data_IF_791913473217
#
_entry.id   IF_791913473217
#
_cell.length_a   1.000
_cell.length_b   1.000
_cell.length_c   1.000
_cell.angle_alpha   90.00
_cell.angle_beta   90.00
_cell.angle_gamma   90.00
#
_symmetry.space_group_name_H-M   'P 1'
#
loop_
_entity.id
_entity.type
_entity.pdbx_description
1 polymer ?
#
# COMPACT_ATOMS: atom_id res chain seq x y z
N UNK A 1 37.46 31.99 -33.19
CA UNK A 1 36.06 32.43 -33.34
C UNK A 1 35.66 32.71 -32.52
N UNK A 2 34.75 33.90 -32.34
CA UNK A 2 33.92 34.88 -31.61
C UNK A 2 32.82 33.91 -30.89
N UNK A 3 32.24 33.12 -31.58
CA UNK A 3 31.45 31.82 -31.40
C UNK A 3 31.86 31.14 -30.20
N UNK A 4 32.96 30.88 -30.16
CA UNK A 4 33.58 30.22 -29.30
C UNK A 4 33.96 30.58 -28.18
N UNK A 5 34.26 31.92 -28.07
CA UNK A 5 34.14 32.57 -26.86
C UNK A 5 32.43 32.87 -25.97
N UNK A 6 31.71 33.21 -26.47
CA UNK A 6 30.22 33.60 -26.37
C UNK A 6 29.67 31.89 -26.09
N UNK A 7 30.09 30.93 -26.73
CA UNK A 7 29.41 29.53 -25.97
C UNK A 7 30.05 29.26 -24.83
N UNK A 8 31.80 30.22 -24.73
CA UNK A 8 32.29 29.16 -23.21
C UNK A 8 31.34 30.20 -22.17
N UNK A 9 31.28 31.37 -22.40
CA UNK A 9 30.71 32.40 -21.55
C UNK A 9 29.08 32.13 -21.09
N UNK A 10 28.42 32.00 -21.66
CA UNK A 10 27.29 31.16 -21.41
C UNK A 10 26.96 29.87 -20.55
N UNK A 11 28.37 28.88 -21.18
CA UNK A 11 29.04 27.92 -20.01
C UNK A 11 28.82 28.87 -18.43
N UNK A 12 29.98 29.28 -18.37
CA UNK A 12 29.99 29.99 -17.31
C UNK A 12 28.85 30.63 -16.47
N UNK A 13 27.85 31.17 -17.27
CA UNK A 13 26.66 31.37 -16.32
C UNK A 13 25.75 30.77 -16.31
N UNK A 14 25.91 29.27 -16.34
CA UNK A 14 24.65 28.25 -16.39
C UNK A 14 25.25 27.75 -15.30
N UNK A 15 26.64 27.68 -15.20
CA UNK A 15 27.55 26.74 -14.09
C UNK A 15 27.54 27.89 -12.98
N UNK A 16 27.91 29.19 -13.30
CA UNK A 16 26.75 30.29 -11.84
C UNK A 16 25.82 30.17 -11.56
N UNK A 17 24.64 29.78 -12.35
CA UNK A 17 23.41 30.20 -11.70
C UNK A 17 22.91 28.39 -11.12
N UNK A 18 23.67 27.33 -11.47
CA UNK A 18 23.46 26.26 -10.84
C UNK A 18 24.10 26.45 -9.35
N UNK A 19 25.56 26.83 -9.57
CA UNK A 19 25.85 27.17 -7.89
C UNK A 19 24.81 28.32 -6.64
N UNK A 20 24.26 29.16 -7.63
CA UNK A 20 23.31 30.25 -6.77
C UNK A 20 22.03 28.94 -6.94
N UNK A 21 21.56 28.29 -7.29
CA UNK A 21 20.48 27.19 -7.21
C UNK A 21 20.45 26.58 -5.91
N UNK A 22 22.01 26.04 -6.24
CA UNK A 22 22.52 25.13 -5.09
C UNK A 22 22.52 25.83 -3.99
N UNK A 23 22.97 26.82 -3.54
CA UNK A 23 22.88 27.65 -2.19
C UNK A 23 21.80 28.21 -1.92
N UNK A 24 20.83 28.22 -2.84
CA UNK A 24 19.45 28.79 -2.58
C UNK A 24 18.62 27.66 -2.07
N UNK A 25 18.58 26.10 -2.41
CA UNK A 25 18.69 25.05 -2.09
C UNK A 25 18.81 24.79 -0.76
N UNK A 26 20.04 24.96 -0.48
CA UNK A 26 20.51 25.07 0.96
C UNK A 26 19.98 25.69 1.66
N UNK A 27 20.08 27.25 1.49
CA UNK A 27 19.43 28.11 2.34
C UNK A 27 17.74 27.41 2.55
N UNK A 28 17.04 27.30 2.00
CA UNK A 28 15.47 26.85 2.21
C UNK A 28 15.66 25.84 2.89
N UNK A 29 16.07 25.07 2.94
CA UNK A 29 16.68 23.43 3.66
C UNK A 29 16.80 23.83 4.99
N UNK A 30 18.03 24.69 5.21
CA UNK A 30 18.18 25.09 6.78
C UNK A 30 16.90 25.87 7.30
N UNK A 31 16.32 27.10 6.30
CA UNK A 31 15.56 28.12 7.11
C UNK A 31 14.18 26.80 7.16
N UNK A 32 13.40 25.78 6.21
CA UNK A 32 12.95 24.96 6.99
C UNK A 32 12.68 24.07 7.87
N UNK A 33 14.00 23.60 8.42
CA UNK A 33 14.50 23.07 9.19
C UNK A 33 14.38 23.56 10.23
N UNK A 34 14.76 24.88 10.94
CA UNK A 34 14.58 25.99 11.61
C UNK A 34 13.15 26.38 11.80
N UNK A 35 12.46 26.34 10.36
CA UNK A 35 11.09 26.74 10.64
C UNK A 35 9.93 25.43 11.86
N UNK A 36 10.65 24.19 11.15
CA UNK A 36 10.12 23.04 11.36
C UNK A 36 10.65 23.09 13.24
N UNK A 37 11.74 23.38 14.03
CA UNK A 37 12.30 23.61 14.67
C UNK A 37 11.31 24.47 16.20
N UNK A 38 11.21 25.46 15.40
CA UNK A 38 10.30 26.71 15.97
C UNK A 38 8.85 26.26 15.68
N UNK A 39 8.62 25.48 14.91
CA UNK A 39 7.29 25.09 14.86
C UNK A 39 6.72 23.93 15.97
N UNK A 40 7.53 23.22 16.56
CA UNK A 40 7.11 22.11 17.01
C UNK A 40 6.50 22.40 18.60
N UNK A 41 5.33 23.14 18.36
CA UNK A 41 4.72 22.11 19.71
C UNK A 41 5.05 20.95 20.45
N UNK A 42 5.05 20.68 21.45
CA UNK A 42 5.24 19.77 22.13
C UNK A 42 4.05 18.13 21.31
N UNK A 43 3.26 18.48 20.76
CA UNK A 43 1.93 18.01 20.19
C UNK A 43 2.65 17.69 18.53
N UNK A 44 3.42 18.33 17.66
CA UNK A 44 3.88 17.71 16.45
C UNK A 44 5.06 17.12 16.65
N UNK A 45 5.97 17.18 17.52
CA UNK A 45 6.89 16.06 18.04
C UNK A 45 6.37 14.75 18.27
N UNK A 46 5.46 15.03 19.27
CA UNK A 46 4.69 13.49 19.43
C UNK A 46 4.34 13.15 18.22
N UNK A 47 3.18 13.50 17.36
CA UNK A 47 2.86 13.18 16.51
C UNK A 47 3.99 12.92 15.41
N UNK A 48 4.97 13.69 15.10
CA UNK A 48 6.50 12.66 14.34
C UNK A 48 6.77 11.86 14.99
N UNK A 49 7.00 11.25 16.32
CA UNK A 49 7.53 9.94 16.89
C UNK A 49 6.42 8.89 16.43
N UNK A 50 5.11 9.08 16.60
CA UNK A 50 4.29 8.33 16.53
C UNK A 50 4.51 7.64 14.66
N UNK A 51 4.59 8.91 14.20
CA UNK A 51 4.79 8.77 12.42
C UNK A 51 5.71 7.44 12.53
N UNK A 52 7.08 7.72 12.82
CA UNK A 52 7.74 7.19 12.90
C UNK A 52 7.82 5.62 13.35
N UNK A 53 7.80 5.62 14.78
CA UNK A 53 6.91 4.34 14.84
C UNK A 53 6.00 3.21 14.27
N UNK A 54 5.43 4.07 13.65
CA UNK A 54 4.25 3.30 12.50
C UNK A 54 5.36 3.26 11.26
N UNK A 55 5.91 3.77 11.25
CA UNK A 55 6.98 3.34 10.03
C UNK A 55 8.12 2.27 10.57
N UNK A 56 8.32 1.98 11.53
CA UNK A 56 8.92 0.87 12.15
C UNK A 56 8.27 -0.38 12.14
N UNK A 57 7.12 -0.14 12.61
CA UNK A 57 5.96 -1.38 12.41
C UNK A 57 5.18 -1.66 11.19
N UNK A 58 5.27 -0.70 10.02
CA UNK A 58 5.32 -1.67 8.47
C UNK A 58 6.35 -2.24 7.97
N UNK A 59 7.88 -2.31 8.64
CA UNK A 59 8.88 -2.40 7.96
C UNK A 59 8.90 -3.86 8.34
N UNK A 60 8.72 -4.28 9.75
CA UNK A 60 8.53 -5.56 10.89
C UNK A 60 7.36 -6.35 10.04
N UNK A 61 6.51 -5.66 9.92
CA UNK A 61 5.47 -6.75 9.06
C UNK A 61 5.65 -6.83 7.48
N UNK A 62 6.34 -6.22 7.21
CA UNK A 62 6.85 -6.50 5.44
C UNK A 62 7.87 -7.81 6.06
N UNK A 63 8.95 -7.83 6.85
CA UNK A 63 9.87 -8.56 7.02
C UNK A 63 9.13 -9.70 7.15
N UNK A 64 8.27 -9.64 8.66
CA UNK A 64 7.31 -11.00 8.79
C UNK A 64 6.42 -11.60 7.21
N UNK A 65 6.12 -10.58 6.72
CA UNK A 65 5.35 -11.13 5.33
C UNK A 65 6.08 -11.79 4.68
N UNK A 66 7.36 -11.64 4.35
CA UNK A 66 8.26 -12.12 3.83
C UNK A 66 9.04 -13.43 4.11
N UNK A 67 9.42 -13.27 5.20
CA UNK A 67 9.64 -14.35 5.88
C UNK A 67 8.42 -15.64 5.88
N UNK A 68 7.05 -15.15 5.73
CA UNK A 68 6.47 -16.34 5.87
C UNK A 68 6.42 -16.78 4.14
N UNK A 69 6.49 -16.30 3.17
CA UNK A 69 5.99 -16.05 2.21
C UNK A 69 7.23 -17.37 1.60
N UNK A 70 8.42 -16.87 2.40
CA UNK A 70 9.55 -17.76 2.03
C UNK A 70 9.59 -19.22 2.97
N UNK A 71 9.17 -19.22 3.82
CA UNK A 71 8.89 -20.37 4.63
C UNK A 71 7.28 -21.05 4.16
N UNK A 72 6.90 -20.25 3.26
CA UNK A 72 5.40 -21.15 2.90
C UNK A 72 5.71 -22.02 1.55
N UNK A 73 6.56 -21.28 0.67
CA UNK A 73 7.70 -21.63 -0.49
C UNK A 73 8.25 -23.06 -0.02
N UNK A 74 9.12 -22.97 1.28
CA UNK A 74 10.21 -24.05 1.57
C UNK A 74 9.33 -24.74 2.18
N UNK A 75 7.83 -25.04 2.76
CA UNK A 75 6.79 -25.96 2.75
C UNK A 75 6.27 -26.58 2.12
N UNK A 76 6.07 -26.06 0.90
CA UNK A 76 5.58 -26.55 -0.41
C UNK A 76 6.49 -27.20 -1.13
N UNK A 77 7.68 -27.18 -0.96
CA UNK A 77 8.99 -28.15 -1.93
C UNK A 77 8.80 -29.15 -1.20
N UNK A 78 8.43 -29.22 0.30
CA UNK A 78 8.94 -30.43 1.05
C UNK A 78 7.65 -31.15 0.63
N UNK A 79 6.16 -30.41 0.63
CA UNK A 79 5.12 -31.37 0.70
C UNK A 79 5.18 -32.25 -0.98
N UNK A 80 5.93 -31.28 -2.04
CA UNK A 80 6.10 -32.00 -3.13
C UNK A 80 6.87 -32.99 -3.27
N UNK A 81 8.27 -32.62 -2.55
CA UNK A 81 8.96 -34.17 -1.80
C UNK A 81 8.56 -35.52 -1.21
N UNK A 82 7.78 -35.02 -0.05
CA UNK A 82 7.00 -36.36 0.53
C UNK A 82 6.01 -36.84 -0.85
N UNK A 83 5.46 -36.52 -1.66
CA UNK A 83 4.64 -36.50 -2.54
C UNK A 83 5.26 -37.44 -3.42
N UNK A 84 6.09 -37.20 -3.84
CA UNK A 84 7.19 -37.67 -4.48
C UNK A 84 7.94 -38.95 -4.59
N UNK A 85 8.08 -39.12 -2.91
CA UNK A 85 8.10 -40.11 -2.14
C UNK A 85 7.28 -40.96 -2.28
N UNK A 86 6.53 -40.46 -1.77
CA UNK A 86 5.40 -41.71 -1.70
C UNK A 86 4.97 -42.27 -3.31
N UNK A 87 4.81 -41.76 -3.94
CA UNK A 87 4.46 -42.19 -5.15
C UNK A 87 5.44 -43.61 -5.34
N UNK A 88 7.15 -43.31 -5.30
CA UNK A 88 7.96 -43.79 -5.35
C UNK A 88 7.95 -45.21 -4.25
N UNK A 89 7.30 -44.87 -3.50
CA UNK A 89 6.67 -46.34 -2.36
C UNK A 89 5.79 -47.00 -2.81
N UNK A 90 4.58 -46.50 -3.59
CA UNK A 90 3.95 -47.27 -3.94
C UNK A 90 4.02 -47.94 -5.05
N UNK A 91 5.00 -47.66 -6.36
CA UNK A 91 5.12 -48.16 -7.50
C UNK A 91 6.06 -49.82 -6.84
N UNK A 92 7.54 -49.23 -5.84
CA UNK A 92 7.89 -50.13 -5.36
C UNK A 92 6.98 -51.69 -4.64
N UNK A 93 6.42 -50.79 -4.13
CA UNK A 93 5.38 -51.87 -3.30
C UNK A 93 4.59 -52.80 -4.18
N UNK A 94 3.79 -51.98 -5.41
CA UNK A 94 4.14 -52.81 -6.53
C UNK A 94 4.72 -53.66 -7.49
N UNK A 95 5.94 -52.90 -7.65
CA UNK A 95 6.53 -54.22 -7.70
C UNK A 95 7.23 -55.51 -7.05
N UNK A 96 7.05 -55.25 -6.17
CA UNK A 96 7.10 -56.54 -5.26
C UNK A 96 5.73 -57.58 -5.34
N UNK A 97 4.84 -56.73 -5.08
CA UNK A 97 3.82 -57.63 -5.52
C UNK A 97 3.21 -58.23 -6.52
N UNK A 98 3.90 -57.79 -7.34
CA UNK A 98 3.99 -58.78 -9.16
C UNK A 98 4.91 -59.63 -8.86
N UNK A 99 6.24 -59.28 -8.29
CA UNK A 99 7.32 -60.56 -8.44
C UNK A 99 6.72 -61.48 -7.09
N UNK A 100 6.16 -61.22 -6.10
CA UNK A 100 5.59 -62.49 -5.13
C UNK A 100 4.83 -63.22 -5.87
N UNK A 101 3.73 -62.89 -7.32
CA UNK A 101 3.30 -63.40 -7.70
C UNK A 101 3.68 -64.52 -8.69
N UNK A 102 4.67 -63.93 -9.63
CA UNK A 102 5.55 -64.64 -10.39
C UNK A 102 6.31 -65.57 -9.53
N UNK A 103 6.98 -65.46 -8.36
CA UNK A 103 7.63 -66.56 -7.83
C UNK A 103 6.76 -68.01 -7.39
N UNK A 104 5.36 -67.65 -7.10
CA UNK A 104 4.40 -68.60 -6.97
C UNK A 104 3.88 -69.37 -7.82
N UNK A 105 3.72 -68.49 -9.08
CA UNK A 105 4.10 -69.37 -10.85
C UNK A 105 4.94 -70.34 -11.20
N UNK A 106 6.33 -69.33 -10.73
CA UNK A 106 7.31 -70.28 -10.62
C UNK A 106 7.71 -71.56 -10.30
N UNK A 107 7.35 -71.73 -9.15
CA UNK A 107 6.86 -72.39 -7.87
C UNK A 107 6.30 -73.72 -8.78
N UNK A 108 5.08 -73.35 -8.65
CA UNK A 108 3.99 -74.42 -9.86
C UNK A 108 4.76 -74.73 -10.76
N UNK A 109 5.11 -74.17 -11.99
CA UNK A 109 6.03 -74.85 -13.07
C UNK A 109 7.01 -75.44 -12.61
N UNK A 110 7.76 -75.24 -11.49
CA UNK A 110 8.93 -75.95 -11.13
C UNK A 110 8.58 -77.50 -10.75
N UNK A 111 7.59 -77.60 -9.83
CA UNK A 111 6.70 -79.06 -9.66
C UNK A 111 6.25 -79.32 -10.63
N UNK A 112 5.50 -78.92 -11.62
CA UNK A 112 5.15 -79.62 -12.72
C UNK A 112 6.23 -80.35 -13.79
N UNK A 113 7.81 -79.53 -13.60
CA UNK A 113 8.86 -80.03 -14.42
C UNK A 113 9.64 -80.79 -13.55
N UNK A 114 9.66 -81.18 -12.67
CA UNK A 114 10.42 -82.32 -11.96
C UNK A 114 9.29 -83.64 -11.78
N UNK A 115 7.63 -83.73 -11.73
CA UNK A 115 6.47 -84.36 -11.96
C UNK A 115 7.38 -84.82 -13.18
N UNK A 116 6.98 -84.04 -14.39
CA UNK A 116 7.27 -84.66 -15.90
C UNK A 116 8.74 -85.51 -15.67
N UNK A 117 9.97 -84.77 -15.54
CA UNK A 117 11.50 -85.72 -14.83
C UNK A 117 11.34 -87.11 -14.64
N UNK A 118 10.42 -86.97 -13.57
CA UNK A 118 9.96 -88.11 -13.00
C UNK A 118 9.60 -89.37 -13.90
N UNK A 119 8.60 -88.77 -14.10
CA UNK A 119 7.37 -89.49 -15.29
C UNK A 119 8.18 -89.88 -17.14
N UNK A 120 9.50 -89.06 -17.18
CA UNK A 120 10.65 -89.40 -18.16
C UNK A 120 11.78 -90.34 -17.70
N UNK A 121 12.02 -90.10 -16.36
CA UNK A 121 13.09 -91.37 -16.01
C UNK A 121 11.68 -92.75 -16.10
N UNK A 122 10.64 -92.36 -15.35
CA UNK A 122 10.49 -94.21 -15.15
C UNK A 122 9.89 -94.39 -16.47
N UNK A 123 9.66 -93.77 -17.33
CA UNK A 123 9.44 -94.25 -18.85
C UNK A 123 10.60 -94.70 -19.45
N UNK A 124 11.95 -94.06 -19.53
CA UNK A 124 12.93 -94.63 -19.31
C UNK A 124 13.65 -96.01 -19.26
N UNK A 125 13.22 -96.07 -17.51
CA UNK A 125 13.16 -97.40 -16.92
C UNK A 125 12.55 -98.84 -18.17
N UNK A 126 11.65 -98.12 -17.79
CA UNK A 126 10.66 -99.24 -18.61
C UNK A 126 10.61 -99.66 -19.87
N UNK A 127 11.34 -98.45 -20.62
CA UNK A 127 12.04 -98.67 -21.97
C UNK A 127 13.32 -99.53 -22.16
N UNK A 128 14.48 -99.47 -20.80
CA UNK A 128 15.59 -100.09 -20.75
C UNK A 128 14.92 -101.64 -20.46
N UNK A 129 13.86 -101.86 -19.46
CA UNK A 129 13.79 -103.13 -18.91
C UNK A 129 13.00 -103.59 -19.96
N UNK A 130 12.42 -102.53 -21.15
CA UNK A 130 11.68 -103.78 -22.72
C UNK A 130 12.74 -103.40 -23.54
N UNK A 131 14.17 -103.25 -23.50
CA UNK A 131 15.10 -103.19 -24.49
C UNK A 131 15.95 -104.50 -23.81
N UNK A 132 16.20 -104.48 -22.80
CA UNK A 132 16.59 -105.51 -22.23
C UNK A 132 15.98 -107.37 -22.87
N UNK A 133 14.93 -107.31 -23.03
CA UNK A 133 14.51 -108.70 -24.08
C UNK A 133 14.61 -108.46 -25.22
N UNK A 134 15.39 -109.42 -25.90
CA UNK A 134 15.66 -109.87 -26.95
C UNK A 134 15.01 -108.99 -28.27
N UNK A 135 15.80 -107.56 -28.69
CA UNK A 135 15.10 -106.94 -28.96
C UNK A 135 14.79 -107.19 -30.80
N UNK A 136 15.20 -108.29 -31.15
CA UNK A 136 14.49 -109.21 -32.67
C UNK A 136 13.03 -109.65 -33.12
N UNK A 137 12.37 -110.51 -31.89
CA UNK A 137 11.53 -110.61 -31.76
C UNK A 137 9.73 -109.57 -31.73
N UNK A 138 10.26 -108.04 -31.61
CA UNK A 138 9.74 -107.08 -31.09
C UNK A 138 9.19 -106.07 -31.82
N UNK A 139 10.03 -106.29 -33.28
CA UNK A 139 9.49 -105.44 -34.42
C UNK A 139 8.56 -105.15 -35.04
N UNK A 140 7.75 -104.82 -34.07
CA UNK A 140 6.12 -104.52 -34.27
C UNK A 140 6.03 -103.51 -35.70
N UNK A 141 5.70 -103.93 -36.84
CA UNK A 141 5.53 -102.79 -38.01
C UNK A 141 4.68 -101.67 -37.04
N UNK A 142 5.24 -100.44 -37.00
CA UNK A 142 4.37 -99.03 -36.52
C UNK A 142 3.17 -99.62 -37.42
N UNK A 143 2.14 -99.18 -37.27
CA UNK A 143 0.76 -99.34 -38.03
C UNK A 143 0.28 -97.69 -38.32
N UNK A 144 0.39 -97.45 -39.47
CA UNK A 144 0.72 -96.25 -40.41
C UNK A 144 1.14 -96.38 -41.39
N UNK A 145 0.49 -96.19 -42.30
CA UNK A 145 1.20 -95.74 -43.88
C UNK A 145 2.18 -94.28 -43.93
N UNK A 146 3.34 -94.00 -43.86
CA UNK A 146 4.19 -93.15 -44.07
C UNK A 146 3.45 -92.07 -45.16
N UNK A 147 3.33 -91.06 -44.88
CA UNK A 147 2.27 -90.30 -45.92
C UNK A 147 3.01 -90.11 -47.34
N UNK A 148 2.75 -90.87 -48.38
CA UNK A 148 3.27 -90.83 -49.40
C UNK A 148 4.03 -89.56 -49.92
N UNK A 149 5.15 -89.26 -50.46
CA UNK A 149 5.93 -88.20 -51.03
C UNK A 149 4.53 -87.42 -51.87
N UNK A 150 4.00 -87.88 -52.79
CA UNK A 150 2.48 -87.20 -53.03
C UNK A 150 1.54 -86.57 -52.36
N UNK A 151 0.88 -87.17 -50.87
CA UNK A 151 0.53 -86.59 -49.91
C UNK A 151 0.95 -85.40 -50.00
N UNK A 152 2.07 -85.34 -48.90
CA UNK A 152 3.07 -84.47 -48.26
C UNK A 152 3.41 -83.30 -49.75
N UNK A 153 3.47 -83.41 -50.99
CA UNK A 153 3.47 -82.53 -51.74
C UNK A 153 1.95 -81.51 -52.06
N UNK A 154 0.55 -82.26 -52.09
CA UNK A 154 -0.21 -81.83 -51.87
C UNK A 154 -0.70 -80.90 -51.10
N UNK A 155 -0.09 -81.26 -49.66
CA UNK A 155 -0.20 -81.07 -48.58
C UNK A 155 0.63 -79.43 -48.48
N UNK A 156 1.89 -79.48 -49.06
CA UNK A 156 2.76 -78.25 -49.12
C UNK A 156 1.87 -77.64 -50.07
N UNK A 157 1.34 -77.71 -51.10
CA UNK A 157 0.48 -77.23 -52.47
C UNK A 157 -0.63 -76.32 -51.58
N UNK A 158 -1.43 -76.98 -51.12
CA UNK A 158 -2.14 -76.04 -50.01
C UNK A 158 -1.69 -75.28 -49.02
N UNK A 159 -1.08 -75.10 -48.65
CA UNK A 159 -0.27 -74.72 -47.47
C UNK A 159 0.47 -73.27 -48.33
N UNK A 160 0.65 -73.35 -49.09
CA UNK A 160 1.16 -72.35 -50.21
C UNK A 160 0.38 -71.55 -50.60
N UNK A 161 -1.05 -71.95 -51.23
CA UNK A 161 -2.10 -71.49 -51.21
C UNK A 161 -2.61 -70.81 -49.93
N UNK A 162 -2.40 -71.15 -49.21
CA UNK A 162 -3.21 -70.47 -47.59
C UNK A 162 -2.66 -69.82 -47.35
N UNK A 163 -1.04 -69.62 -47.59
CA UNK A 163 -0.26 -68.87 -47.11
C UNK A 163 -0.14 -67.44 -48.22
N UNK A 164 -0.16 -68.02 -48.97
CA UNK A 164 -0.47 -66.50 -50.34
C UNK A 164 -2.11 -65.62 -50.04
N UNK A 165 -3.18 -66.58 -49.96
CA UNK A 165 -4.13 -65.90 -49.16
C UNK A 165 -4.14 -65.35 -47.77
N UNK A 166 -2.73 -65.35 -46.59
CA UNK A 166 -2.97 -64.46 -46.12
C UNK A 166 -2.13 -63.21 -46.01
N UNK A 167 -1.16 -63.54 -47.00
CA UNK A 167 -0.35 -62.15 -47.30
C UNK A 167 -1.35 -61.32 -48.42
N UNK A 168 -1.85 -61.57 -48.87
CA UNK A 168 -2.76 -61.01 -49.86
C UNK A 168 -3.74 -60.26 -48.96
N UNK A 169 -4.57 -61.02 -47.89
CA UNK A 169 -5.18 -60.12 -46.70
C UNK A 169 -4.69 -59.22 -45.80
N UNK A 170 -3.11 -59.67 -45.74
CA UNK A 170 -2.03 -58.55 -44.93
C UNK A 170 -1.93 -57.52 -45.50
N UNK A 171 -1.62 -57.10 -46.82
CA UNK A 171 -1.19 -55.98 -47.70
C UNK A 171 -2.67 -55.19 -47.56
N UNK A 172 -3.93 -56.35 -47.84
CA UNK A 172 -5.14 -55.40 -47.76
C UNK A 172 -5.04 -54.49 -46.06
N UNK A 173 -5.16 -55.09 -44.87
CA UNK A 173 -4.65 -54.02 -44.26
C UNK A 173 -3.66 -53.32 -43.62
N UNK A 174 -2.56 -53.76 -43.83
CA UNK A 174 -0.95 -52.67 -44.35
C UNK A 174 -1.84 -51.36 -45.28
N UNK A 175 -2.70 -51.27 -46.10
CA UNK A 175 -3.29 -50.16 -46.78
C UNK A 175 -3.84 -49.58 -46.36
N UNK A 176 -4.96 -50.25 -45.20
CA UNK A 176 -6.25 -49.91 -44.76
C UNK A 176 -5.48 -48.90 -43.34
N UNK A 177 -4.30 -49.18 -42.92
CA UNK A 177 -3.72 -49.24 -41.60
C UNK A 177 -2.93 -47.45 -42.25
N UNK A 178 -1.90 -47.72 -42.89
CA UNK A 178 -1.74 -46.34 -44.14
C UNK A 178 -2.24 -45.28 -44.11
N UNK A 179 -3.79 -45.40 -44.61
CA UNK A 179 -4.68 -44.81 -44.99
C UNK A 179 -5.67 -44.20 -43.85
N UNK A 180 -5.39 -45.24 -42.41
CA UNK A 180 -5.81 -44.62 -40.78
C UNK A 180 -5.03 -43.56 -40.47
N UNK A 181 -3.96 -43.88 -40.45
CA UNK A 181 -2.44 -43.40 -40.23
C UNK A 181 -2.16 -42.24 -40.77
N UNK A 182 -2.52 -41.80 -42.13
CA UNK A 182 -2.42 -40.64 -42.44
C UNK A 182 -3.44 -39.65 -42.36
N UNK A 183 -4.52 -40.07 -42.10
CA UNK A 183 -5.82 -39.73 -41.94
C UNK A 183 -5.62 -39.00 -39.93
N UNK A 184 -5.55 -39.69 -39.53
CA UNK A 184 -5.37 -39.30 -38.00
C UNK A 184 -3.95 -38.76 -37.56
N UNK A 185 -2.81 -38.66 -38.62
CA UNK A 185 -2.06 -37.41 -38.48
C UNK A 185 -2.42 -36.16 -38.79
N UNK A 186 -3.49 -36.30 -39.96
CA UNK A 186 -4.02 -34.88 -40.31
C UNK A 186 -5.04 -34.45 -39.59
N UNK A 187 -5.72 -35.17 -39.07
CA UNK A 187 -6.47 -34.57 -37.82
C UNK A 187 -5.41 -33.84 -36.97
N UNK A 188 -4.97 -34.82 -36.30
CA UNK A 188 -3.65 -34.33 -35.05
C UNK A 188 -3.22 -32.64 -35.77
N UNK A 189 -2.67 -32.73 -37.10
CA UNK A 189 -1.88 -31.04 -37.44
C UNK A 189 -2.87 -30.42 -37.16
N UNK A 190 -4.14 -30.56 -37.92
CA UNK A 190 -5.28 -29.89 -37.81
C UNK A 190 -5.66 -29.35 -36.30
N UNK A 191 -5.71 -30.00 -35.60
CA UNK A 191 -5.49 -29.78 -33.84
C UNK A 191 -4.95 -28.98 -33.36
N UNK A 192 -3.60 -29.24 -33.40
CA UNK A 192 -2.31 -28.80 -33.38
C UNK A 192 -2.38 -27.09 -33.42
N UNK A 193 -3.07 -27.27 -35.02
CA UNK A 193 -2.87 -25.65 -35.39
C UNK A 193 -3.68 -25.08 -35.28
N UNK A 194 -4.85 -25.59 -34.65
CA UNK A 194 -5.78 -24.47 -33.93
C UNK A 194 -5.83 -24.18 -32.43
N UNK A 195 -5.10 -24.92 -31.76
CA UNK A 195 -4.70 -24.94 -30.10
C UNK A 195 -3.78 -23.47 -30.28
N UNK A 196 -3.00 -23.19 -31.39
CA UNK A 196 -2.07 -22.08 -31.07
C UNK A 196 -2.72 -20.90 -31.59
N UNK A 197 -3.95 -21.20 -32.64
CA UNK A 197 -5.07 -19.71 -32.71
C UNK A 197 -5.85 -19.57 -31.43
N UNK A 198 -6.14 -20.46 -30.62
CA UNK A 198 -6.93 -20.14 -29.72
C UNK A 198 -6.57 -19.72 -28.82
N UNK A 199 -4.85 -19.94 -28.42
CA UNK A 199 -4.45 -19.48 -27.26
C UNK A 199 -3.71 -17.93 -27.59
N UNK A 200 -3.12 -17.66 -28.90
CA UNK A 200 -3.35 -16.45 -29.33
C UNK A 200 -4.51 -15.56 -29.21
N UNK A 201 -5.79 -16.07 -29.41
CA UNK A 201 -7.34 -15.21 -29.29
C UNK A 201 -6.80 -15.39 -27.69
N UNK A 202 -7.13 -16.32 -26.96
CA UNK A 202 -7.28 -16.05 -25.08
C UNK A 202 -6.15 -15.07 -24.73
N UNK A 203 -4.56 -14.73 -25.20
CA UNK A 203 -4.17 -13.89 -25.20
C UNK A 203 -4.69 -12.21 -24.68
N UNK A 204 -4.88 -12.42 -26.36
CA UNK A 204 -5.43 -10.88 -26.77
C UNK A 204 -6.60 -10.50 -25.88
N UNK A 205 -7.48 -11.47 -25.66
CA UNK A 205 -8.94 -11.06 -24.93
C UNK A 205 -8.14 -10.89 -22.90
N UNK A 206 -7.37 -11.53 -23.23
CA UNK A 206 -6.99 -11.12 -21.48
C UNK A 206 -6.46 -9.98 -21.71
N UNK A 207 -5.58 -9.50 -22.06
CA UNK A 207 -5.28 -8.37 -22.67
C UNK A 207 -6.04 -6.97 -22.75
N UNK A 208 -7.05 -7.21 -23.46
CA UNK A 208 -8.54 -6.49 -23.79
C UNK A 208 -9.03 -6.44 -22.29
N UNK A 209 -9.45 -7.10 -21.49
CA UNK A 209 -9.65 -7.32 -20.13
C UNK A 209 -9.04 -6.55 -19.17
N UNK A 210 -7.57 -6.64 -19.29
CA UNK A 210 -6.69 -6.11 -18.41
C UNK A 210 -7.00 -4.53 -19.31
N UNK A 211 -7.05 -3.96 -20.42
CA UNK A 211 -7.16 -2.33 -20.35
C UNK A 211 -8.16 -2.12 -19.94
N UNK A 212 -9.81 -3.32 -20.01
CA UNK A 212 -11.06 -2.52 -19.65
C UNK A 212 -11.30 -2.51 -18.55
N UNK A 213 -10.15 -3.15 -17.68
CA UNK A 213 -10.26 -2.88 -15.78
C UNK A 213 -8.92 -1.33 -15.48
N UNK A 214 -8.04 -1.62 -16.24
CA UNK A 214 -7.80 -0.06 -16.24
C UNK A 214 -8.50 1.36 -16.34
N UNK A 215 -8.98 1.12 -17.39
CA UNK A 215 -9.76 2.10 -17.75
C UNK A 215 -10.91 2.67 -16.77
N UNK A 216 -11.61 1.04 -16.38
CA UNK A 216 -12.74 1.07 -15.36
C UNK A 216 -11.88 2.31 -14.22
N UNK A 217 -10.45 1.88 -13.55
CA UNK A 217 -10.41 2.10 -12.43
C UNK A 217 -10.22 4.23 -12.84
N UNK A 218 -9.61 3.92 -14.34
CA UNK A 218 -9.37 5.20 -14.01
C UNK A 218 -10.75 6.10 -14.45
N UNK A 219 -11.69 5.55 -15.02
CA UNK A 219 -13.19 6.42 -14.86
C UNK A 219 -13.46 6.41 -13.41
N UNK A 220 -13.62 5.07 -12.57
CA UNK A 220 -13.47 5.98 -11.56
C UNK A 220 -13.10 6.73 -10.40
N UNK A 221 -11.50 6.97 -10.69
CA UNK A 221 -10.58 8.23 -10.10
C UNK A 221 -11.72 9.74 -10.58
N UNK A 222 -11.88 9.61 -12.26
CA UNK A 222 -12.22 10.67 -12.37
C UNK A 222 -13.58 11.05 -12.01
N UNK A 223 -14.71 10.37 -11.50
CA UNK A 223 -15.83 10.09 -11.16
C UNK A 223 -15.81 10.73 -9.84
N UNK A 224 -14.89 10.14 -8.61
CA UNK A 224 -14.72 10.40 -7.49
C UNK A 224 -14.16 11.99 -7.79
N UNK A 225 -13.11 12.78 -8.28
CA UNK A 225 -12.32 13.76 -8.61
C UNK A 225 -14.02 14.80 -8.62
N UNK A 226 -14.79 14.60 -9.71
CA UNK A 226 -16.15 15.33 -10.67
C UNK A 226 -16.88 15.51 -9.35
N UNK A 227 -17.28 14.11 -8.33
CA UNK A 227 -17.91 14.40 -6.94
C UNK A 227 -17.30 15.36 -5.76
N UNK A 228 -16.22 15.21 -5.92
CA UNK A 228 -15.47 16.28 -5.22
C UNK A 228 -15.45 17.56 -5.29
N UNK A 229 -15.43 17.65 -6.78
CA UNK A 229 -16.15 19.73 -7.22
C UNK A 229 -17.27 19.61 -7.55
N UNK A 230 -18.16 18.61 -7.66
CA UNK A 230 -19.70 18.76 -6.98
C UNK A 230 -19.71 19.11 -5.71
N UNK A 231 -19.52 18.48 -5.14
CA UNK A 231 -19.83 18.38 -3.81
C UNK A 231 -19.30 20.09 -3.20
N UNK A 232 -17.72 20.62 -3.61
CA UNK A 232 -17.60 21.59 -3.32
C UNK A 232 -18.39 23.16 -3.87
N UNK A 233 -18.91 22.66 -5.20
CA UNK A 233 -19.70 23.60 -5.77
C UNK A 233 -21.10 23.86 -4.75
N UNK A 234 -21.35 22.76 -4.53
CA UNK A 234 -22.75 22.81 -3.40
C UNK A 234 -22.75 23.70 -2.19
N UNK A 235 -21.58 23.52 -1.55
CA UNK A 235 -20.81 24.35 -0.32
C UNK A 235 -20.73 26.00 -1.02
N UNK A 236 -20.01 25.90 -1.88
CA UNK A 236 -20.45 27.66 -2.30
C UNK A 236 -21.43 28.37 -2.33
N UNK A 237 -22.68 27.37 -3.25
CA UNK A 237 -23.57 27.94 -3.31
C UNK A 237 -24.39 27.83 -1.83
N UNK A 238 -24.40 27.20 -1.10
CA UNK A 238 -24.80 27.25 0.46
C UNK A 238 -24.34 28.54 0.98
N UNK A 239 -23.22 28.65 0.89
CA UNK A 239 -22.86 29.76 1.43
C UNK A 239 -22.93 30.99 0.70
N UNK A 240 -22.82 31.00 -0.28
CA UNK A 240 -23.39 32.23 -1.15
C UNK A 240 -25.58 32.46 -0.52
N UNK A 241 -25.71 31.89 -0.50
CA UNK A 241 -26.90 31.84 0.20
C UNK A 241 -27.28 32.36 1.30
N UNK A 242 -26.16 31.80 2.15
CA UNK A 242 -26.41 32.61 3.92
C UNK A 242 -25.58 33.55 3.86
N UNK A 243 -24.85 34.20 2.90
CA UNK A 243 -24.15 35.68 2.76
C UNK A 243 -25.08 36.53 1.98
N UNK A 244 -26.13 35.66 1.25
CA UNK A 244 -27.25 37.01 1.10
C UNK A 244 -28.53 36.58 1.69
N UNK A 245 -28.44 35.96 2.57
CA UNK A 245 -29.80 35.97 3.76
C UNK A 245 -29.21 36.87 4.76
N UNK A 246 -28.30 36.57 5.02
CA UNK A 246 -26.96 37.92 6.21
C UNK A 246 -27.54 39.45 5.56
N UNK A 247 -27.20 39.33 4.42
CA UNK A 247 -26.88 40.94 3.79
C UNK A 247 -28.49 41.24 3.28
N UNK A 248 -29.24 40.33 3.04
CA UNK A 248 -31.12 41.15 3.05
C UNK A 248 -31.58 41.25 4.61
N UNK A 249 -31.21 40.53 5.30
CA UNK A 249 -31.58 40.78 7.05
C UNK A 249 -30.81 42.28 7.43
N UNK A 250 -29.28 42.25 6.84
CA UNK A 250 -28.65 43.15 7.52
C UNK A 250 -29.47 44.15 6.90
N UNK A 251 -29.99 44.55 5.77
CA UNK A 251 -30.55 45.42 4.65
C UNK A 251 -31.63 45.48 5.39
N UNK A 252 -32.30 44.72 5.96
CA UNK A 252 -33.77 45.21 6.66
C UNK A 252 -33.69 45.86 7.77
N UNK A 253 -32.43 45.36 8.76
CA UNK A 253 -32.20 45.95 9.69
C UNK A 253 -31.83 48.19 9.70
N UNK A 254 -30.70 47.87 8.46
CA UNK A 254 -30.69 49.16 8.54
C UNK A 254 -31.92 50.47 7.75
N UNK A 255 -32.83 49.74 6.69
CA UNK A 255 -34.04 50.17 6.45
C UNK A 255 -34.74 50.68 8.28
N UNK A 256 -34.66 50.22 8.63
CA UNK A 256 -35.41 50.27 9.95
C UNK A 256 -34.57 51.27 10.95
N UNK A 257 -33.32 51.72 10.58
CA UNK A 257 -32.54 52.47 11.44
C UNK A 257 -31.46 52.03 11.96
N UNK A 258 -31.64 50.30 12.23
CA UNK A 258 -30.79 50.17 12.96
C UNK A 258 -29.54 49.28 12.64
N UNK A 259 -28.26 49.30 13.44
CA UNK A 259 -27.11 48.74 12.78
C UNK A 259 -27.26 47.40 11.83
N UNK A 260 -26.17 47.38 10.90
CA UNK A 260 -26.70 46.35 9.93
C UNK A 260 -26.12 44.52 10.29
N UNK A 261 -25.75 44.86 11.79
CA UNK A 261 -25.20 43.12 12.33
C UNK A 261 -25.13 43.61 13.64
N UNK A 262 -25.27 42.82 14.47
CA UNK A 262 -24.26 42.55 15.89
C UNK A 262 -23.12 42.85 16.12
N UNK A 263 -22.36 42.49 15.60
CA UNK A 263 -21.25 42.74 15.60
C UNK A 263 -21.09 44.35 15.37
N UNK A 264 -21.15 45.21 14.85
CA UNK A 264 -21.46 46.72 13.94
C UNK A 264 -21.95 47.30 15.30
N UNK A 265 -22.77 46.60 15.63
CA UNK A 265 -23.59 47.14 16.46
C UNK A 265 -22.62 47.07 17.93
N UNK A 266 -21.99 46.32 18.32
CA UNK A 266 -21.45 46.09 19.49
C UNK A 266 -19.72 47.10 19.52
N UNK A 267 -19.67 47.38 18.24
CA UNK A 267 -18.46 48.36 17.83
C UNK A 267 -18.97 49.56 17.72
N UNK A 268 -20.29 50.25 17.84
CA UNK A 268 -21.20 51.04 17.99
C UNK A 268 -20.56 51.58 19.17
N UNK A 269 -21.47 49.88 19.77
CA UNK A 269 -21.45 50.97 21.17
C UNK A 269 -20.38 50.94 22.33
N UNK A 270 -19.15 50.26 21.69
CA UNK A 270 -17.95 50.46 21.97
C UNK A 270 -17.66 51.51 21.86
N UNK A 271 -17.58 52.28 20.63
CA UNK A 271 -17.08 53.80 20.55
C UNK A 271 -18.23 54.39 21.24
N UNK A 272 -18.86 54.61 21.35
CA UNK A 272 -19.98 55.37 22.52
C UNK A 272 -19.05 55.29 23.49
N UNK A 273 -19.03 54.32 23.84
CA UNK A 273 -18.78 53.74 25.55
C UNK A 273 -17.15 54.70 25.81
N UNK A 274 -16.12 54.62 24.73
CA UNK A 274 -15.01 55.55 24.80
C UNK A 274 -15.32 57.06 23.90
N UNK A 275 -16.32 57.24 23.43
CA UNK A 275 -16.60 58.86 23.38
C UNK A 275 -16.98 59.38 24.62
N UNK A 276 -18.00 58.90 25.26
CA UNK A 276 -18.41 59.66 26.73
C UNK A 276 -17.88 59.58 27.71
N UNK A 277 -16.52 58.69 27.88
CA UNK A 277 -15.21 58.08 28.70
C UNK A 277 -14.51 59.69 28.35
N UNK A 278 -14.03 59.73 26.97
CA UNK A 278 -13.38 60.94 26.87
C UNK A 278 -13.94 62.30 26.68
N UNK A 279 -15.36 62.53 26.46
CA UNK A 279 -15.99 63.64 27.29
C UNK A 279 -16.27 64.08 28.35
N UNK A 280 -16.54 62.87 29.25
CA UNK A 280 -16.61 63.05 30.64
C UNK A 280 -14.35 63.41 31.07
N UNK A 281 -13.68 62.70 30.88
CA UNK A 281 -12.04 63.21 31.10
C UNK A 281 -12.36 64.41 30.45
N UNK A 282 -12.98 65.31 29.68
CA UNK A 282 -12.55 66.62 28.56
C UNK A 282 -13.21 67.32 29.78
N UNK A 283 -14.76 67.01 30.35
CA UNK A 283 -15.52 68.00 31.30
C UNK A 283 -14.84 68.11 32.43
N UNK A 284 -14.37 66.96 32.85
CA UNK A 284 -13.35 67.02 33.93
C UNK A 284 -12.75 67.54 34.01
N UNK A 285 -11.43 68.01 33.38
CA UNK A 285 -10.52 68.46 32.65
C UNK A 285 -10.96 69.96 33.02
N UNK A 286 -12.22 70.40 32.14
CA UNK A 286 -12.48 72.35 31.96
C UNK A 286 -13.10 72.61 33.50
N UNK A 287 -13.30 71.47 34.21
CA UNK A 287 -13.83 71.89 35.40
C UNK A 287 -12.71 72.22 36.44
N UNK A 288 -11.79 71.37 36.20
CA UNK A 288 -10.44 71.48 37.03
C UNK A 288 -9.79 73.02 36.94
N UNK A 289 -10.17 73.92 35.48
CA UNK A 289 -9.79 74.89 35.16
C UNK A 289 -10.75 76.10 35.62
N UNK A 290 -10.64 76.38 37.09
CA UNK A 290 -10.88 77.57 37.45
C UNK A 290 -10.26 78.72 36.47
N UNK A 291 -11.46 80.14 36.31
CA UNK A 291 -10.96 81.11 36.27
C UNK A 291 -10.83 82.14 37.53
N UNK A 292 -9.19 82.72 37.01
CA UNK A 292 -8.96 83.64 38.45
C UNK A 292 -9.32 84.59 38.10
N UNK A 293 -9.93 85.39 38.97
CA UNK A 293 -10.04 86.95 39.16
C UNK A 293 -9.56 87.73 37.77
N UNK A 294 -8.57 87.34 37.07
CA UNK A 294 -7.34 88.49 36.42
C UNK A 294 -7.44 87.84 34.77
N UNK A 295 -8.51 86.70 34.36
CA UNK A 295 -9.13 85.80 33.29
C UNK A 295 -7.64 84.98 32.72
N UNK A 296 -7.04 84.51 33.82
CA UNK A 296 -6.47 83.55 33.77
C UNK A 296 -6.61 82.25 33.89
N UNK A 297 -6.76 81.36 33.02
CA UNK A 297 -7.31 79.80 33.11
C UNK A 297 -5.97 78.98 34.03
N UNK A 298 -6.06 78.49 34.74
CA UNK A 298 -4.83 77.25 35.54
C UNK A 298 -5.66 76.17 36.08
N UNK A 299 -5.21 75.16 36.40
CA UNK A 299 -5.42 73.59 37.07
C UNK A 299 -4.91 74.16 38.44
N UNK A 300 -4.21 75.15 38.79
CA UNK A 300 -3.41 74.78 40.36
C UNK A 300 -4.74 75.47 41.37
N UNK A 301 -4.48 74.37 42.41
CA UNK A 301 -5.64 74.40 42.98
C UNK A 301 -5.36 76.53 44.20
N UNK A 302 -6.49 77.03 44.04
CA UNK A 302 -5.59 78.04 45.13
C UNK A 302 -5.60 78.02 46.44
N UNK A 303 -4.40 78.71 46.55
CA UNK A 303 -3.49 78.43 47.52
C UNK A 303 -4.77 79.39 48.82
N UNK A 304 -5.14 79.01 50.09
CA UNK A 304 -5.72 79.54 50.73
C UNK A 304 -5.29 81.08 51.36
N UNK A 305 -5.24 82.10 51.33
CA UNK A 305 -4.71 82.93 51.24
C UNK A 305 -4.51 83.74 52.95
N UNK A 306 -5.42 83.39 53.77
CA UNK A 306 -6.21 83.64 54.80
C UNK A 306 -6.86 82.77 55.75
N UNK A 307 -6.41 82.87 57.04
CA UNK A 307 -7.32 82.17 57.73
C UNK A 307 -8.28 82.43 58.79
N UNK A 308 -8.96 81.82 59.32
CA UNK A 308 -10.33 82.24 60.18
C UNK A 308 -10.00 82.13 61.55
N UNK A 309 -9.05 82.74 62.31
CA UNK A 309 -9.05 82.53 63.58
C UNK A 309 -10.37 81.81 64.69
N UNK A 310 -10.18 80.94 65.00
CA UNK A 310 -11.13 80.60 65.98
C UNK A 310 -11.54 81.48 67.29
N UNK A 311 -10.61 82.40 67.81
CA UNK A 311 -10.60 83.12 69.15
C UNK A 311 -10.53 84.40 68.92
N UNK A 312 -12.20 85.14 68.95
CA UNK A 312 -12.34 86.58 68.23
C UNK A 312 -13.71 86.26 68.35
N UNK A 313 -14.45 87.71 68.38
CA UNK A 313 -15.86 87.52 68.32
C UNK A 313 -16.58 87.88 66.63
N UNK A 314 -15.70 87.93 65.68
CA UNK A 314 -15.86 88.30 64.62
C UNK A 314 -15.24 87.96 63.44
N UNK A 315 -15.22 86.30 62.90
CA UNK A 315 -14.32 85.72 61.96
C UNK A 315 -14.24 86.83 60.55
N UNK A 316 -13.41 87.42 60.81
CA UNK A 316 -12.73 88.21 59.84
C UNK A 316 -11.58 87.66 58.99
N UNK A 317 -11.37 87.17 58.12
CA UNK A 317 -10.02 86.71 57.25
C UNK A 317 -8.80 87.28 57.28
N UNK A 318 -7.79 86.53 58.45
CA UNK A 318 -6.71 87.51 58.19
C UNK A 318 -5.70 86.88 57.37
N UNK A 319 -4.40 87.71 56.75
CA UNK A 319 -3.63 86.65 55.94
C UNK A 319 -2.75 86.33 56.48
N UNK A 320 -1.96 85.12 56.36
CA UNK A 320 -1.00 84.26 56.57
C UNK A 320 0.27 85.24 55.96
N UNK A 321 1.18 85.58 57.09
CA UNK A 321 1.78 86.99 56.53
C UNK A 321 3.27 86.17 56.58
N UNK A 322 4.64 86.28 56.19
CA UNK A 322 5.94 85.71 55.87
C UNK A 322 6.18 84.34 56.37
N UNK A 323 5.31 83.62 57.51
CA UNK A 323 5.45 82.77 57.65
C UNK A 323 4.30 81.71 56.94
N UNK A 324 3.59 82.02 55.53
CA UNK A 324 2.56 80.90 55.05
C UNK A 324 2.78 79.53 55.46
N UNK A 325 1.80 78.74 56.28
CA UNK A 325 1.59 77.43 55.87
C UNK A 325 2.03 76.95 54.73
N UNK A 326 3.19 76.31 54.35
CA UNK A 326 3.23 75.29 52.48
C UNK A 326 2.73 74.31 52.94
N UNK A 327 1.76 73.70 51.95
CA UNK A 327 1.08 72.39 51.28
C UNK A 327 2.13 71.85 50.89
N UNK A 328 2.55 70.71 51.56
CA UNK A 328 3.20 69.62 50.94
C UNK A 328 2.91 68.90 49.45
N UNK A 329 3.52 69.34 48.41
CA UNK A 329 2.91 68.47 46.68
C UNK A 329 2.86 67.20 47.56
N UNK A 330 1.72 66.59 46.97
CA UNK A 330 1.75 65.09 46.53
C UNK A 330 2.89 64.84 45.84
N UNK A 331 3.52 63.67 46.35
CA UNK A 331 4.55 63.17 45.19
C UNK A 331 3.74 62.60 44.30
N UNK A 332 4.26 62.63 43.01
CA UNK A 332 3.39 62.41 41.98
C UNK A 332 3.83 61.19 41.16
N UNK A 333 2.70 60.69 40.58
CA UNK A 333 2.64 58.81 39.83
C UNK A 333 3.78 58.55 40.02
N UNK A 334 5.09 59.24 39.39
CA UNK A 334 6.41 58.47 38.55
C UNK A 334 7.20 58.17 40.16
N UNK A 335 6.78 58.15 41.31
CA UNK A 335 7.71 58.49 42.41
C UNK A 335 7.93 56.50 42.46
N UNK A 336 7.01 55.91 41.98
CA UNK A 336 6.63 54.30 41.97
C UNK A 336 8.27 53.70 41.43
N UNK A 337 8.50 54.76 40.59
CA UNK A 337 9.55 54.05 39.99
C UNK A 337 10.95 54.22 40.67
N UNK A 338 11.20 54.58 41.58
CA UNK A 338 12.38 55.42 42.48
C UNK A 338 12.69 54.27 43.65
N UNK A 339 13.60 53.41 43.51
CA UNK A 339 13.80 52.48 44.46
C UNK A 339 15.18 53.32 45.90
N UNK A 340 14.49 53.24 46.77
CA UNK A 340 16.02 53.99 47.94
C UNK A 340 17.14 52.94 47.93
N UNK A 341 18.05 53.05 47.88
CA UNK A 341 19.65 52.98 47.92
C UNK A 341 19.93 51.85 49.24
N UNK A 342 19.91 50.60 49.65
CA UNK A 342 20.01 50.05 50.77
C UNK A 342 21.47 50.46 51.03
N UNK A 343 21.36 50.76 52.63
CA UNK A 343 23.16 51.24 53.74
C UNK A 343 24.36 50.16 53.76
N UNK A 344 25.14 49.87 52.98
CA UNK A 344 25.95 49.32 53.34
C UNK A 344 26.31 49.11 55.19
N UNK A 345 26.48 47.96 55.44
CA UNK A 345 26.76 47.89 57.15
C UNK A 345 28.13 48.45 57.13
N UNK A 346 28.67 49.14 58.07
CA UNK A 346 30.09 49.33 58.32
C UNK A 346 30.49 48.78 59.77
N UNK A 347 31.68 47.95 59.23
CA UNK A 347 32.64 46.51 60.02
C UNK A 347 33.32 48.17 61.14
N UNK A 348 33.01 47.64 62.45
CA UNK A 348 33.90 48.33 63.14
C UNK A 348 35.08 47.73 64.10
#
# INVERSE_FOLDING_TARGET
SKVALALQETRRQRDEQKLNIDQLTYTINCVCVCLCLVGMSGRSAQLLKREEEMHIYYEKVNMQECVIQEGSLEMQAIEEEIRSLTMLSNEERRKVNLTKKQVLCKRVLEEQCTLLQIQLSECKDCIIALGDQDLEERSQKLIGEDPSPVELIKKIEQLEVQLAEREAQLLEKELVYEQVTQLSERIRTKAENGKEDTLILAKKVNELQGRIKECTRQLMAVVAELAMWQAQALCLEQELRTREQQLDAGRCRLEQGLPPSNTIEHEWQRCLRHQCRRQADAEEREEEWSQHPNGVYTTAESRPNAYIPAVGSLPLPKPYGALAPFKPSEPGTNIRHIRKPQPKPIEI
#
